data_IF_222654788957
#
_entry.id   IF_222654788957
#
_cell.length_a   1.000
_cell.length_b   1.000
_cell.length_c   1.000
_cell.angle_alpha   90.00
_cell.angle_beta   90.00
_cell.angle_gamma   90.00
#
_symmetry.space_group_name_H-M   'P 1'
#
loop_
_entity.id
_entity.type
_entity.pdbx_description
1 polymer ?
#
# COMPACT_ATOMS: atom_id res chain seq x y z
N UNK A 1 -6.39 -14.05 -24.94
CA UNK A 1 -5.84 -15.22 -24.94
C UNK A 1 -5.17 -16.41 -25.38
N UNK A 2 -5.54 -16.49 -27.08
CA UNK A 2 -5.31 -17.23 -27.81
C UNK A 2 -4.01 -17.38 -28.08
N UNK A 3 -3.59 -16.44 -28.09
CA UNK A 3 -2.09 -16.36 -29.01
C UNK A 3 -1.03 -16.98 -27.80
N UNK A 4 -1.48 -16.54 -26.69
CA UNK A 4 -0.43 -17.29 -25.44
C UNK A 4 -1.04 -19.01 -25.55
N UNK A 5 -2.30 -19.29 -25.78
CA UNK A 5 -2.34 -20.52 -25.78
C UNK A 5 -1.55 -21.60 -27.11
N UNK A 6 -1.34 -20.37 -28.15
CA UNK A 6 -0.85 -20.91 -29.00
C UNK A 6 1.12 -21.18 -28.79
N UNK A 7 1.12 -20.27 -28.18
CA UNK A 7 2.83 -20.27 -27.87
C UNK A 7 3.51 -21.03 -27.09
N UNK A 8 2.39 -21.12 -25.97
CA UNK A 8 2.76 -21.35 -24.36
C UNK A 8 1.38 -21.82 -23.73
N UNK A 9 1.23 -23.22 -24.03
CA UNK A 9 -0.04 -23.75 -23.54
C UNK A 9 -0.19 -23.91 -21.79
N UNK A 10 1.12 -24.01 -21.69
CA UNK A 10 1.34 -24.33 -19.82
C UNK A 10 0.90 -23.09 -19.20
N UNK A 11 1.17 -22.04 -20.04
CA UNK A 11 1.36 -20.47 -19.15
C UNK A 11 -0.02 -20.63 -19.37
N UNK A 12 -0.46 -20.51 -20.12
CA UNK A 12 -2.14 -20.46 -21.21
C UNK A 12 -2.56 -20.82 -19.46
N UNK A 13 -2.53 -22.35 -19.42
CA UNK A 13 -3.05 -22.97 -17.97
C UNK A 13 -2.77 -22.22 -16.72
N UNK A 14 -1.71 -21.91 -16.51
CA UNK A 14 -1.80 -21.19 -15.42
C UNK A 14 -2.54 -19.59 -15.16
N UNK A 15 -2.98 -18.89 -16.04
CA UNK A 15 -3.83 -17.76 -16.52
C UNK A 15 -5.09 -18.47 -16.03
N UNK A 16 -5.44 -19.55 -16.39
CA UNK A 16 -6.95 -20.14 -16.55
C UNK A 16 -7.44 -20.27 -15.15
N UNK A 17 -6.42 -21.11 -14.76
CA UNK A 17 -6.56 -21.72 -13.20
C UNK A 17 -6.44 -20.16 -12.28
N UNK A 18 -5.55 -19.47 -12.55
CA UNK A 18 -5.41 -17.63 -11.97
C UNK A 18 -6.69 -16.98 -11.89
N UNK A 19 -7.32 -17.36 -13.09
CA UNK A 19 -8.97 -16.47 -13.29
C UNK A 19 -9.87 -17.20 -12.56
N UNK A 20 -9.88 -18.61 -12.79
CA UNK A 20 -10.86 -19.13 -12.15
C UNK A 20 -10.52 -19.15 -10.60
N UNK A 21 -9.70 -18.74 -9.54
CA UNK A 21 -9.37 -18.70 -8.43
C UNK A 21 -9.75 -17.37 -8.10
N UNK A 22 -9.32 -16.53 -9.14
CA UNK A 22 -10.27 -15.08 -8.33
C UNK A 22 -11.53 -15.10 -8.42
N UNK A 23 -12.23 -15.64 -9.68
CA UNK A 23 -13.80 -15.68 -9.08
C UNK A 23 -14.66 -16.39 -8.48
N UNK A 24 -13.68 -17.39 -8.10
CA UNK A 24 -14.46 -18.37 -7.00
C UNK A 24 -13.96 -18.48 -5.92
N UNK A 25 -12.85 -17.77 -5.32
CA UNK A 25 -12.28 -17.64 -3.83
C UNK A 25 -12.89 -15.97 -3.22
N UNK A 26 -12.47 -15.60 -1.89
CA UNK A 26 -13.02 -14.47 -1.46
C UNK A 26 -11.53 -13.78 -1.35
N UNK A 27 -11.61 -12.91 -1.89
CA UNK A 27 -10.18 -11.87 -1.75
C UNK A 27 -10.29 -11.31 -0.87
N UNK A 28 -10.02 -11.15 0.61
CA UNK A 28 -9.07 -10.44 1.49
C UNK A 28 -8.10 -10.15 1.85
N UNK A 29 -7.07 -10.20 0.77
CA UNK A 29 -5.39 -10.09 1.47
C UNK A 29 -6.06 -8.36 1.24
N UNK A 30 -5.87 -7.23 2.06
CA UNK A 30 -5.84 -5.69 2.12
C UNK A 30 -5.14 -4.64 1.22
N UNK A 31 -4.28 -5.44 0.69
CA UNK A 31 -3.47 -4.97 -0.32
C UNK A 31 -3.82 -5.26 -1.93
N UNK A 32 -4.60 -5.77 -1.87
CA UNK A 32 -4.77 -6.59 -3.42
C UNK A 32 -6.54 -5.65 -3.83
N UNK A 33 -6.42 -5.81 -5.05
CA UNK A 33 -7.82 -5.01 -5.56
C UNK A 33 -7.79 -5.86 -7.11
N UNK A 34 -8.89 -5.39 -7.59
CA UNK A 34 -9.09 -5.87 -9.50
C UNK A 34 -9.16 -4.63 -10.03
N UNK A 35 -8.28 -4.57 -10.95
CA UNK A 35 -8.19 -3.23 -11.88
C UNK A 35 -9.29 -3.64 -12.92
N UNK A 36 -9.59 -2.26 -13.40
CA UNK A 36 -10.76 -1.71 -14.54
C UNK A 36 -9.96 -3.09 -15.99
N UNK A 37 -10.89 -3.47 -17.22
CA UNK A 37 -10.29 -3.51 -18.37
C UNK A 37 -9.55 -2.89 -19.15
N UNK A 38 -10.01 -1.24 -18.86
CA UNK A 38 -9.19 -0.51 -19.48
C UNK A 38 -7.47 -0.25 -19.06
N UNK A 39 -7.34 -0.71 -17.48
CA UNK A 39 -5.92 -0.69 -17.00
C UNK A 39 -5.36 -1.73 -17.54
N UNK A 40 -5.70 -2.76 -17.98
CA UNK A 40 -5.28 -4.36 -18.28
C UNK A 40 -5.02 -4.42 -19.53
N UNK A 41 -5.80 -3.47 -19.94
CA UNK A 41 -5.59 -2.72 -21.94
C UNK A 41 -4.47 -2.11 -21.80
N UNK A 42 -4.28 -1.08 -21.01
CA UNK A 42 -3.00 -0.42 -21.47
C UNK A 42 -1.79 -1.03 -20.84
N UNK A 43 -1.61 -1.85 -20.10
CA UNK A 43 -0.65 -2.81 -19.47
C UNK A 43 0.19 -3.63 -20.58
N UNK A 44 -1.01 -4.02 -21.78
CA UNK A 44 -0.74 -4.70 -22.62
C UNK A 44 -0.54 -4.39 -23.89
N UNK A 45 -0.41 -2.80 -23.88
CA UNK A 45 -0.32 -2.13 -25.16
C UNK A 45 0.66 -1.93 -26.02
N UNK A 46 1.36 -1.87 -27.14
CA UNK A 46 2.25 -1.79 -27.51
C UNK A 46 3.42 -0.81 -26.97
N UNK A 47 2.69 0.36 -25.89
CA UNK A 47 3.94 1.09 -24.96
C UNK A 47 5.11 -0.03 -24.22
N UNK A 48 5.26 -1.30 -24.20
CA UNK A 48 5.74 -1.82 -23.50
C UNK A 48 7.30 -2.64 -24.44
N UNK A 49 7.48 -1.61 -26.19
CA UNK A 49 8.44 -1.96 -26.81
C UNK A 49 9.54 -0.79 -26.32
N UNK A 50 8.79 0.50 -25.93
CA UNK A 50 9.18 2.32 -26.12
C UNK A 50 10.20 2.04 -25.14
N UNK A 51 11.66 2.40 -25.64
CA UNK A 51 12.47 2.59 -24.35
C UNK A 51 12.70 4.43 -24.44
N UNK A 52 12.54 4.89 -22.91
CA UNK A 52 12.22 6.10 -22.62
C UNK A 52 13.07 6.54 -21.20
N UNK A 53 14.27 6.23 -21.09
CA UNK A 53 15.03 7.16 -20.47
C UNK A 53 15.06 8.38 -20.09
N UNK A 54 15.06 9.02 -19.22
CA UNK A 54 15.07 10.97 -18.93
C UNK A 54 13.89 10.51 -18.63
N UNK A 55 12.64 12.09 -18.73
CA UNK A 55 11.55 12.40 -19.03
C UNK A 55 11.14 13.33 -19.91
N UNK A 56 9.86 13.59 -20.00
CA UNK A 56 8.70 13.98 -21.02
C UNK A 56 9.69 15.54 -21.25
N UNK A 57 9.85 15.75 -22.73
CA UNK A 57 10.40 16.70 -23.52
C UNK A 57 11.81 16.44 -23.26
N UNK A 58 12.43 15.67 -22.46
CA UNK A 58 14.26 15.37 -22.27
C UNK A 58 14.27 13.96 -22.26
N UNK A 59 13.93 13.19 -23.26
CA UNK A 59 14.72 12.19 -22.88
C UNK A 59 15.81 11.41 -23.91
N UNK A 60 16.76 10.76 -23.46
CA UNK A 60 18.02 10.07 -24.13
C UNK A 60 17.44 9.13 -25.46
N UNK A 61 16.68 9.03 -25.85
CA UNK A 61 16.08 8.15 -27.14
C UNK A 61 14.94 9.14 -28.04
N UNK A 62 15.02 8.85 -29.05
CA UNK A 62 14.09 9.05 -30.39
C UNK A 62 12.61 8.49 -29.99
N UNK A 63 11.80 8.89 -30.94
CA UNK A 63 10.06 8.44 -30.95
C UNK A 63 9.89 8.41 -29.63
N UNK A 64 9.63 9.49 -29.07
CA UNK A 64 9.35 9.49 -27.51
C UNK A 64 7.97 10.30 -27.52
N UNK A 65 7.69 10.92 -28.57
CA UNK A 65 6.55 11.98 -28.50
C UNK A 65 5.07 11.48 -28.23
N UNK A 66 4.68 10.16 -28.14
CA UNK A 66 3.31 9.44 -27.81
C UNK A 66 3.77 8.96 -26.33
N UNK A 67 4.60 8.10 -25.89
CA UNK A 67 4.76 8.25 -24.19
C UNK A 67 5.31 9.00 -23.74
N UNK A 68 5.41 10.97 -24.38
CA UNK A 68 5.68 11.54 -23.51
C UNK A 68 4.00 11.68 -23.05
N UNK A 69 2.92 11.67 -24.07
CA UNK A 69 1.86 11.97 -23.85
C UNK A 69 1.41 11.66 -22.39
N UNK A 70 1.58 10.10 -22.50
CA UNK A 70 1.08 9.06 -21.37
C UNK A 70 1.70 9.68 -20.08
N UNK A 71 2.78 9.57 -19.92
CA UNK A 71 3.27 9.84 -18.99
C UNK A 71 3.06 11.37 -18.22
N UNK A 72 2.88 12.68 -19.08
CA UNK A 72 1.94 13.65 -18.68
C UNK A 72 0.99 13.43 -17.84
N UNK A 73 -0.11 12.98 -18.73
CA UNK A 73 -1.57 12.74 -18.41
C UNK A 73 -1.10 12.15 -16.84
N UNK A 74 -0.39 11.12 -16.78
CA UNK A 74 -0.52 10.05 -15.45
C UNK A 74 -0.16 11.35 -14.45
N UNK A 75 0.94 12.26 -14.63
CA UNK A 75 1.59 13.17 -13.97
C UNK A 75 0.56 14.04 -13.31
N UNK A 76 -0.06 14.49 -14.67
CA UNK A 76 -1.20 15.70 -14.66
C UNK A 76 -2.56 15.30 -13.50
N UNK A 77 -3.04 14.27 -13.70
CA UNK A 77 -3.90 12.96 -12.97
C UNK A 77 -4.06 13.54 -11.83
N UNK A 78 -2.17 13.31 -11.34
CA UNK A 78 -2.22 12.20 -9.94
C UNK A 78 -1.90 13.78 -9.45
N UNK A 79 -1.50 15.05 -9.92
CA UNK A 79 -1.28 16.06 -9.34
C UNK A 79 -2.84 16.59 -8.76
N UNK A 80 -3.56 16.55 -9.82
CA UNK A 80 -5.23 16.82 -9.56
C UNK A 80 -5.59 15.73 -8.95
N UNK A 81 -5.27 14.65 -8.76
CA UNK A 81 -5.64 13.75 -7.88
C UNK A 81 -5.90 13.50 -6.47
N UNK A 82 -4.68 14.27 -5.85
CA UNK A 82 -3.76 14.63 -4.71
C UNK A 82 -3.27 16.03 -3.96
N UNK A 83 -3.35 16.69 -5.41
CA UNK A 83 -3.46 18.39 -4.82
C UNK A 83 -1.76 18.63 -4.68
N UNK A 84 -1.19 18.00 -5.45
CA UNK A 84 0.56 18.37 -5.02
C UNK A 84 1.33 19.03 -6.36
N UNK A 85 2.51 19.63 -6.19
CA UNK A 85 2.97 20.39 -7.11
C UNK A 85 3.87 19.71 -8.20
N UNK A 86 4.21 18.86 -7.43
CA UNK A 86 4.97 17.54 -7.75
C UNK A 86 5.11 16.12 -8.09
N UNK A 87 5.16 15.06 -9.23
CA UNK A 87 5.09 14.13 -8.84
C UNK A 87 5.70 13.22 -10.16
N UNK A 88 6.39 11.93 -9.54
CA UNK A 88 6.97 11.29 -10.53
C UNK A 88 5.92 9.79 -10.57
N UNK A 89 5.88 9.46 -11.81
CA UNK A 89 5.23 8.20 -12.18
C UNK A 89 6.20 7.27 -12.68
N UNK A 90 7.45 7.11 -12.96
CA UNK A 90 8.27 6.25 -12.94
C UNK A 90 8.35 5.23 -11.96
N UNK A 91 8.58 5.57 -10.54
CA UNK A 91 8.87 4.28 -9.88
C UNK A 91 8.53 3.02 -10.09
N UNK A 92 9.38 1.54 -10.93
CA UNK A 92 8.53 0.56 -10.70
C UNK A 92 7.61 -0.41 -10.12
N UNK A 93 7.94 0.09 -8.36
CA UNK A 93 7.41 -0.26 -6.95
C UNK A 93 7.59 0.79 -6.08
N UNK A 94 6.61 0.40 -4.95
CA UNK A 94 6.63 1.32 -4.20
C UNK A 94 8.02 1.09 -3.61
N UNK A 95 9.11 0.06 -2.86
CA UNK A 95 9.86 0.25 -2.64
C UNK A 95 10.76 0.98 -3.26
N UNK A 96 10.84 1.11 -4.85
CA UNK A 96 11.78 2.02 -5.38
C UNK A 96 11.41 3.33 -5.27
N UNK A 97 10.08 3.93 -5.04
CA UNK A 97 9.57 5.03 -5.01
C UNK A 97 10.25 5.46 -3.44
N UNK A 98 10.22 4.40 -2.52
CA UNK A 98 10.86 4.87 -0.86
C UNK A 98 12.11 4.84 -0.99
N UNK A 99 13.03 3.77 -1.87
CA UNK A 99 14.55 4.14 -1.86
C UNK A 99 14.89 5.70 -2.71
N UNK A 100 14.06 5.86 -3.68
CA UNK A 100 14.53 7.30 -3.97
C UNK A 100 14.34 8.58 -3.27
N UNK A 101 13.13 8.18 -2.27
CA UNK A 101 12.80 8.87 -1.44
C UNK A 101 13.67 9.02 -0.75
N UNK A 102 14.25 7.95 -0.13
CA UNK A 102 15.55 8.28 1.16
C UNK A 102 16.71 8.83 0.69
N UNK A 103 17.18 8.54 -0.41
CA UNK A 103 18.13 9.08 -0.85
C UNK A 103 18.17 10.46 -1.40
N UNK A 104 16.78 10.86 -1.52
CA UNK A 104 16.78 12.52 -2.24
C UNK A 104 16.77 13.19 0.12
N UNK A 105 16.43 12.62 0.51
CA UNK A 105 16.45 13.34 1.99
C UNK A 105 17.34 12.57 3.21
N UNK A 106 18.47 11.76 2.78
CA UNK A 106 19.32 11.28 3.90
C UNK A 106 20.21 10.74 2.47
N UNK A 107 21.47 10.26 3.70
CA UNK A 107 22.68 9.42 2.89
C UNK A 107 22.57 7.90 3.66
N UNK A 108 23.25 7.45 2.93
CA UNK A 108 23.56 6.50 4.04
C UNK A 108 24.79 6.50 5.28
N UNK A 109 24.08 5.47 6.15
CA UNK A 109 24.49 5.85 7.68
C UNK A 109 23.78 6.88 8.43
N UNK A 110 22.47 7.44 7.98
CA UNK A 110 21.50 8.97 8.49
C UNK A 110 20.64 8.15 8.85
N UNK A 111 20.57 8.51 10.36
CA UNK A 111 19.54 7.67 11.46
C UNK A 111 17.68 8.20 10.79
N UNK A 112 17.48 6.93 10.78
CA UNK A 112 15.69 6.99 10.35
C UNK A 112 15.01 6.45 11.57
N UNK A 113 13.92 7.54 11.40
CA UNK A 113 13.09 6.93 12.54
C UNK A 113 11.50 6.41 12.05
N UNK A 114 11.66 5.18 12.25
CA UNK A 114 10.29 4.87 11.40
C UNK A 114 9.10 3.60 12.30
N UNK A 115 8.02 3.36 11.89
CA UNK A 115 7.41 2.24 12.56
C UNK A 115 7.93 1.06 12.51
N UNK A 116 8.06 0.23 13.67
CA UNK A 116 8.01 -1.01 13.84
C UNK A 116 7.63 -1.64 12.97
N UNK A 117 8.00 -2.87 12.34
CA UNK A 117 7.01 -4.03 11.56
C UNK A 117 6.64 -4.69 12.28
N UNK A 118 6.52 -5.46 13.19
CA UNK A 118 5.70 -5.54 14.85
C UNK A 118 4.41 -4.78 14.87
N UNK A 119 4.96 -3.99 14.46
CA UNK A 119 3.69 -2.72 15.04
C UNK A 119 2.78 -2.38 13.64
N UNK A 120 2.80 -2.79 12.67
CA UNK A 120 2.53 -2.32 11.70
C UNK A 120 3.51 -1.68 10.91
N UNK A 121 4.50 -1.75 10.76
CA UNK A 121 5.49 -0.94 9.38
C UNK A 121 5.45 -1.67 8.42
N UNK A 122 5.95 -1.34 7.16
CA UNK A 122 6.64 -1.74 6.06
C UNK A 122 8.14 -2.48 5.96
N UNK A 123 8.64 -3.20 5.25
CA UNK A 123 9.83 -3.95 5.29
C UNK A 123 10.72 -2.49 4.75
N UNK A 124 10.20 -1.34 3.88
CA UNK A 124 11.11 -0.23 3.93
C UNK A 124 10.95 0.46 4.78
N UNK A 125 10.56 0.67 5.63
CA UNK A 125 10.62 1.61 6.88
C UNK A 125 11.68 1.22 7.97
N UNK A 126 12.94 0.42 8.08
CA UNK A 126 13.89 -0.10 8.48
C UNK A 126 14.24 -1.22 9.00
N UNK A 127 13.24 -2.41 7.98
CA UNK A 127 13.59 -3.47 8.02
C UNK A 127 15.23 -3.88 8.09
N UNK A 128 15.75 -4.79 9.41
CA UNK A 128 17.05 -5.04 8.91
C UNK A 128 17.31 -6.22 7.95
N UNK A 129 16.16 -7.12 7.20
CA UNK A 129 16.24 -7.73 5.58
C UNK A 129 16.13 -6.34 4.68
N UNK A 130 15.64 -5.49 4.88
CA UNK A 130 15.44 -4.88 3.89
C UNK A 130 16.95 -3.68 3.30
N UNK A 131 16.73 -2.84 1.98
CA UNK A 131 17.36 -2.09 1.70
C UNK A 131 17.69 -0.74 3.13
N UNK A 132 16.46 -0.33 3.48
CA UNK A 132 16.39 0.58 4.90
C UNK A 132 17.63 0.35 6.07
N UNK A 133 17.06 -0.74 6.19
CA UNK A 133 17.73 -1.13 7.54
C UNK A 133 18.83 -1.53 7.14
N UNK A 134 19.72 -1.77 5.86
CA UNK A 134 20.82 -2.34 5.57
C UNK A 134 22.02 -1.10 5.52
N UNK A 135 20.97 0.37 4.76
CA UNK A 135 21.51 1.50 4.68
C UNK A 135 22.01 2.46 5.78
N UNK A 136 20.43 2.53 6.30
CA UNK A 136 20.49 3.76 7.62
C UNK A 136 20.86 3.02 8.51
N UNK A 137 21.17 3.74 9.88
CA UNK A 137 20.86 3.40 11.11
C UNK A 137 19.11 3.56 11.90
N UNK A 138 18.72 2.21 12.26
CA UNK A 138 17.01 2.36 12.68
C UNK A 138 17.02 2.64 13.74
N UNK A 139 15.87 3.21 14.26
CA UNK A 139 15.27 3.57 15.08
C UNK A 139 13.82 3.18 14.86
N UNK A 140 12.83 2.63 15.92
CA UNK A 140 11.72 2.40 15.77
C UNK A 140 10.64 3.03 16.69
N UNK A 141 9.84 3.10 15.86
CA UNK A 141 8.56 4.12 17.15
C UNK A 141 7.15 2.80 16.80
N UNK A 142 6.90 2.28 17.67
CA UNK A 142 5.64 1.53 18.24
C UNK A 142 4.32 1.95 18.34
N UNK A 143 3.25 1.65 18.84
CA UNK A 143 1.75 1.40 19.50
C UNK A 143 1.89 1.49 20.78
N UNK A 144 1.12 2.33 21.19
CA UNK A 144 0.73 2.39 22.70
C UNK A 144 0.03 0.73 23.23
N UNK A 145 0.71 0.44 24.42
CA UNK A 145 0.72 -1.28 24.64
C UNK A 145 -1.09 -1.58 24.54
N UNK A 146 -1.71 -0.54 25.44
CA UNK A 146 -3.10 -0.72 25.66
C UNK A 146 -4.11 -0.16 25.17
N UNK A 147 -4.07 0.46 23.88
CA UNK A 147 -4.96 0.93 22.85
C UNK A 147 -4.67 0.12 21.26
N UNK A 148 -3.01 0.21 21.05
CA UNK A 148 -2.64 -0.03 20.10
C UNK A 148 -2.75 0.62 19.02
N UNK A 149 -2.96 2.01 19.64
CA UNK A 149 -3.14 4.01 18.90
C UNK A 149 -1.00 3.84 18.49
N UNK A 150 -0.88 4.72 17.49
CA UNK A 150 0.40 5.34 17.38
C UNK A 150 0.66 5.99 18.77
N UNK A 151 1.90 6.40 19.62
CA UNK A 151 2.18 6.59 20.70
C UNK A 151 2.98 7.91 20.38
N UNK A 152 2.28 9.23 20.26
CA UNK A 152 3.39 10.05 19.46
C UNK A 152 3.93 10.96 20.43
N UNK A 153 3.64 10.90 21.43
CA UNK A 153 4.69 11.63 22.71
C UNK A 153 5.70 10.89 22.73
N UNK A 154 5.64 8.89 22.54
CA UNK A 154 6.88 8.41 21.99
C UNK A 154 7.65 8.51 20.86
N UNK A 155 6.98 8.74 19.81
CA UNK A 155 7.40 9.57 18.88
C UNK A 155 8.33 10.33 18.69
N UNK A 156 7.66 11.36 19.79
CA UNK A 156 8.87 12.76 19.82
C UNK A 156 9.58 12.44 20.47
N UNK A 157 9.94 12.10 21.92
CA UNK A 157 10.51 11.47 22.76
C UNK A 157 12.33 10.86 21.90
N UNK A 158 11.65 9.38 21.08
CA UNK A 158 12.73 8.93 20.48
C UNK A 158 12.95 9.71 19.26
N UNK A 159 12.30 10.97 18.19
CA UNK A 159 13.26 11.83 17.74
C UNK A 159 14.26 12.65 18.78
N UNK A 160 13.94 13.50 19.77
CA UNK A 160 14.61 14.51 20.12
C UNK A 160 16.15 13.46 20.88
N UNK A 161 15.56 12.42 21.14
CA UNK A 161 16.86 11.40 21.49
C UNK A 161 17.80 11.15 20.57
N UNK A 162 17.19 10.68 19.28
CA UNK A 162 17.65 10.15 18.27
C UNK A 162 18.52 11.15 17.31
N UNK A 163 17.90 12.23 17.13
CA UNK A 163 17.79 13.10 15.90
C UNK A 163 17.69 12.57 14.80
N UNK A 164 17.00 12.30 14.46
CA UNK A 164 17.01 11.41 12.90
C UNK A 164 16.71 12.57 12.01
N UNK A 165 17.52 11.93 10.71
CA UNK A 165 17.86 12.83 9.38
C UNK A 165 15.60 12.45 8.93
N UNK A 166 15.19 11.77 8.67
CA UNK A 166 14.34 11.18 8.41
C UNK A 166 12.95 10.71 9.25
N UNK A 167 11.93 11.22 9.62
CA UNK A 167 10.95 10.60 9.85
C UNK A 167 9.78 9.86 9.10
N UNK A 168 9.84 8.41 9.26
CA UNK A 168 9.16 8.08 8.28
C UNK A 168 7.52 7.67 8.64
N UNK A 169 6.70 8.34 8.29
CA UNK A 169 5.28 7.87 8.82
C UNK A 169 4.58 7.26 7.67
N UNK A 170 3.38 5.94 7.76
CA UNK A 170 2.14 5.51 7.64
C UNK A 170 2.42 3.83 7.77
N UNK A 171 2.08 3.32 6.89
CA UNK A 171 1.38 1.53 7.52
C UNK A 171 1.28 0.71 6.75
N UNK A 172 1.43 -0.90 6.69
CA UNK A 172 1.28 -1.79 6.01
C UNK A 172 0.02 -2.56 6.68
N UNK A 173 -0.51 -2.50 8.35
CA UNK A 173 -1.03 -3.26 8.91
C UNK A 173 -1.30 -2.42 10.27
N UNK A 174 -1.69 -0.91 9.93
CA UNK A 174 -2.59 -0.51 10.66
C UNK A 174 -4.38 0.30 10.71
N UNK A 175 -4.78 0.20 11.54
CA UNK A 175 -6.49 -0.25 11.09
C UNK A 175 -7.00 1.23 11.37
N UNK A 176 -6.10 2.58 11.91
CA UNK A 176 -6.52 3.92 12.74
C UNK A 176 -6.16 4.93 11.30
N UNK A 177 -6.55 5.91 11.93
CA UNK A 177 -5.97 7.11 10.81
C UNK A 177 -4.65 7.47 11.50
N UNK A 178 -4.10 8.09 10.80
CA UNK A 178 -2.54 8.38 11.28
C UNK A 178 -2.78 10.12 11.06
N UNK A 179 -2.16 10.81 11.78
CA UNK A 179 -2.36 12.49 12.14
C UNK A 179 -0.84 12.91 11.11
N UNK A 180 -1.09 13.40 10.31
CA UNK A 180 0.10 13.43 9.64
C UNK A 180 1.00 15.07 9.98
N UNK A 181 -0.39 15.82 10.70
CA UNK A 181 0.21 17.28 10.81
C UNK A 181 0.83 17.17 12.78
N UNK A 182 0.40 16.01 13.27
CA UNK A 182 1.73 15.49 14.82
C UNK A 182 2.79 15.14 14.11
N UNK A 183 2.72 14.13 13.34
CA UNK A 183 4.16 13.58 13.01
C UNK A 183 5.04 14.86 12.36
N UNK A 184 4.93 16.17 11.33
CA UNK A 184 5.48 17.10 10.76
C UNK A 184 5.80 18.42 12.16
N UNK A 185 4.83 18.15 12.98
CA UNK A 185 5.22 19.13 14.45
C UNK A 185 6.52 18.34 14.94
N UNK A 186 6.37 17.32 15.22
CA UNK A 186 7.79 16.43 15.59
C UNK A 186 8.96 16.45 14.81
N UNK A 187 8.53 16.52 13.65
CA UNK A 187 9.66 16.29 12.83
C UNK A 187 10.08 18.21 13.03
N UNK A 188 9.66 18.75 12.87
CA UNK A 188 10.31 20.10 12.80
C UNK A 188 10.94 20.99 14.08
N UNK A 189 10.02 20.07 15.47
CA UNK A 189 11.09 20.19 16.17
C UNK A 189 12.61 19.86 16.24
N UNK A 190 12.82 19.06 15.91
CA UNK A 190 14.23 18.41 15.38
C UNK A 190 15.08 18.68 14.14
N UNK A 191 14.55 19.41 13.49
CA UNK A 191 15.07 19.22 12.01
C UNK A 191 14.40 18.05 11.11
N UNK A 192 13.81 17.01 11.52
CA UNK A 192 14.07 15.71 10.31
C UNK A 192 13.12 16.27 9.19
N UNK A 193 12.97 15.57 7.98
CA UNK A 193 12.36 15.47 6.69
C UNK A 193 11.15 14.48 7.40
N UNK A 194 10.09 14.76 6.93
CA UNK A 194 9.16 14.64 7.10
C UNK A 194 8.45 13.42 6.11
N UNK A 195 8.68 12.16 6.15
CA UNK A 195 8.45 11.04 4.71
C UNK A 195 7.02 10.50 4.98
N UNK A 196 6.30 10.06 4.06
CA UNK A 196 4.82 9.30 3.82
C UNK A 196 5.27 8.53 2.96
N UNK A 197 4.95 7.20 3.73
CA UNK A 197 4.11 5.96 2.53
C UNK A 197 3.00 6.32 2.92
N UNK A 198 2.05 6.48 2.04
CA UNK A 198 0.98 6.54 1.75
C UNK A 198 -0.30 4.86 1.55
N UNK A 199 0.76 4.36 0.75
CA UNK A 199 0.32 2.49 -0.06
C UNK A 199 -0.75 2.41 0.21
N UNK A 200 -1.16 2.15 1.61
CA UNK A 200 -1.89 1.46 2.21
C UNK A 200 -3.62 1.88 1.95
N UNK A 201 -2.98 3.76 2.27
CA UNK A 201 -4.48 4.41 2.11
C UNK A 201 -4.58 5.07 1.20
N UNK A 202 -3.68 5.63 0.10
CA UNK A 202 -3.81 6.78 -1.27
C UNK A 202 -5.26 6.82 -2.01
N UNK A 203 -6.23 5.38 -1.89
CA UNK A 203 -7.35 5.39 -2.55
C UNK A 203 -8.50 6.45 -1.29
N UNK A 204 -8.22 5.96 -0.59
CA UNK A 204 -8.84 6.74 0.41
C UNK A 204 -8.51 8.28 1.10
N UNK A 205 -7.20 8.77 0.60
CA UNK A 205 -6.85 9.84 0.45
C UNK A 205 -7.28 10.48 -0.70
N UNK A 206 -6.77 9.76 -1.56
CA UNK A 206 -7.50 10.69 -3.20
C UNK A 206 -8.77 10.85 -2.90
N UNK A 207 -9.95 9.87 -2.58
CA UNK A 207 -11.15 10.45 -2.50
C UNK A 207 -11.69 11.37 -1.01
N UNK A 208 -10.74 11.83 -0.34
CA UNK A 208 -11.18 12.66 0.52
C UNK A 208 -11.72 11.66 1.87
N UNK A 209 -11.54 10.53 2.20
CA UNK A 209 -12.00 9.61 3.20
C UNK A 209 -10.76 9.49 4.28
N UNK A 210 -9.51 9.79 4.01
CA UNK A 210 -8.65 9.86 4.87
C UNK A 210 -8.03 10.88 5.19
N UNK A 211 -6.79 11.97 6.13
CA UNK A 211 -6.34 12.95 6.22
C UNK A 211 -5.27 12.62 5.17
N UNK A 212 -4.67 13.93 4.49
CA UNK A 212 -3.52 13.96 3.03
C UNK A 212 -2.44 14.12 3.72
N UNK A 213 -1.49 13.67 3.77
CA UNK A 213 0.36 13.60 3.90
C UNK A 213 0.80 15.06 3.38
N UNK A 214 -0.07 15.51 1.87
CA UNK A 214 0.75 16.68 1.18
C UNK A 214 0.01 17.44 2.13
N UNK A 215 0.69 18.92 1.91
CA UNK A 215 1.28 19.60 2.93
C UNK A 215 1.88 19.69 4.24
N UNK A 216 1.80 18.55 4.63
CA UNK A 216 2.41 18.10 5.72
C UNK A 216 3.82 17.60 5.22
N UNK A 217 4.20 16.32 4.96
CA UNK A 217 5.16 15.63 4.01
C UNK A 217 6.14 16.46 3.49
N UNK A 218 7.55 16.39 3.49
CA UNK A 218 8.63 16.71 2.79
C UNK A 218 8.19 15.73 1.31
N UNK A 219 7.93 14.81 1.58
CA UNK A 219 8.03 13.72 0.19
C UNK A 219 6.97 12.52 0.91
N UNK A 220 5.77 12.44 -0.05
CA UNK A 220 4.96 11.21 0.30
C UNK A 220 5.46 10.30 -0.97
N UNK A 221 5.43 8.60 -0.75
CA UNK A 221 5.04 7.93 -1.93
C UNK A 221 4.14 7.02 -1.75
N UNK A 222 4.10 5.94 -2.58
CA UNK A 222 2.73 5.28 -2.68
C UNK A 222 2.97 4.15 -3.75
N UNK A 223 2.04 3.00 -3.40
CA UNK A 223 1.84 2.39 -4.73
C UNK A 223 0.70 2.38 -5.88
N UNK A 224 0.24 1.88 -6.58
CA UNK A 224 -0.80 2.67 -7.79
C UNK A 224 -1.65 1.26 -7.74
N UNK A 225 -1.51 -0.28 -6.78
CA UNK A 225 -2.33 -1.06 -7.15
C UNK A 225 -3.14 -1.50 -5.73
N UNK A 226 -3.06 -0.68 -4.70
CA UNK A 226 -3.65 -1.34 -3.63
C UNK A 226 -4.72 -0.85 -3.60
N UNK A 227 -5.41 0.31 -2.68
CA UNK A 227 -6.58 0.93 -2.50
C UNK A 227 -6.70 1.74 -4.37
N UNK A 228 -5.56 2.62 -4.29
CA UNK A 228 -5.84 3.42 -5.27
C UNK A 228 -6.41 2.73 -6.76
N UNK A 229 -6.38 1.51 -6.55
CA UNK A 229 -7.12 0.20 -7.61
C UNK A 229 -6.44 0.52 -9.39
N UNK A 230 -4.87 0.59 -9.44
CA UNK A 230 -4.34 1.07 -10.58
C UNK A 230 -3.17 -0.21 -11.03
N UNK A 231 -2.38 -0.11 -11.85
CA UNK A 231 -1.52 -0.94 -11.80
C UNK A 231 -0.64 -1.47 -10.97
N UNK A 232 0.23 -2.35 -10.52
CA UNK A 232 1.12 -2.66 -9.75
C UNK A 232 2.83 -1.85 -10.33
N UNK A 233 2.58 -0.87 -9.26
CA UNK A 233 3.80 0.11 -9.53
C UNK A 233 3.73 1.18 -8.37
N UNK A 234 4.87 2.57 -8.12
CA UNK A 234 4.91 3.29 -7.10
C UNK A 234 4.61 4.71 -7.27
N UNK A 235 4.90 5.68 -7.00
CA UNK A 235 4.94 7.48 -7.59
C UNK A 235 5.21 8.05 -6.67
N UNK A 236 5.76 9.54 -6.48
CA UNK A 236 6.94 9.57 -5.69
C UNK A 236 5.67 11.17 -5.63
N UNK A 237 5.07 11.60 -4.71
CA UNK A 237 4.52 13.12 -4.41
C UNK A 237 5.09 14.04 -3.75
N UNK A 238 5.48 15.29 -3.78
CA UNK A 238 6.47 16.66 -2.96
C UNK A 238 6.12 17.53 -3.46
N UNK A 239 6.65 18.39 -3.20
CA UNK A 239 6.69 20.11 -3.42
C UNK A 239 7.64 20.06 -4.47
N UNK A 240 7.62 21.34 -5.80
CA UNK A 240 8.71 21.35 -6.83
C UNK A 240 9.55 21.47 -6.13
N UNK A 241 10.03 21.95 -5.07
CA UNK A 241 11.63 21.92 -4.51
C UNK A 241 12.45 20.75 -4.47
N UNK A 242 11.63 19.54 -4.32
CA UNK A 242 12.14 18.28 -4.25
C UNK A 242 12.51 17.59 -5.96
N UNK A 243 11.65 18.33 -6.46
CA UNK A 243 11.58 17.30 -8.03
C UNK A 243 12.80 17.06 -8.98
N UNK A 244 13.29 18.22 -8.72
CA UNK A 244 15.26 17.65 -9.78
C UNK A 244 15.55 16.66 -8.57
N UNK A 245 15.77 17.00 -7.49
CA UNK A 245 16.44 15.81 -6.80
C UNK A 245 15.46 14.59 -6.87
N UNK A 246 14.74 14.11 -6.49
CA UNK A 246 13.73 12.86 -6.92
C UNK A 246 14.09 12.36 -8.31
N UNK A 247 13.79 13.24 -8.97
CA UNK A 247 14.09 12.86 -10.37
C UNK A 247 15.22 12.00 -10.75
N UNK A 248 16.63 12.87 -10.53
CA UNK A 248 17.92 12.39 -10.09
C UNK A 248 17.72 10.82 -9.67
N UNK A 249 17.03 10.88 -8.44
CA UNK A 249 17.09 9.80 -7.93
C UNK A 249 16.89 8.03 -8.22
N UNK A 250 15.51 8.87 -9.28
CA UNK A 250 14.90 7.66 -9.89
C UNK A 250 15.55 7.62 -11.08
N UNK A 251 15.82 8.22 -12.08
CA UNK A 251 16.70 8.12 -13.30
C UNK A 251 17.94 9.40 -13.11
N UNK A 252 19.10 8.76 -13.67
CA UNK A 252 19.87 7.73 -13.74
C UNK A 252 19.96 6.90 -12.36
N UNK A 253 19.76 7.42 -11.48
CA UNK A 253 19.92 6.96 -9.91
C UNK A 253 19.35 5.80 -9.55
N UNK A 254 18.52 5.31 -9.53
CA UNK A 254 18.64 3.51 -9.40
C UNK A 254 17.58 2.91 -10.35
N UNK A 255 16.81 3.17 -11.25
CA UNK A 255 16.14 2.86 -12.71
C UNK A 255 16.74 3.42 -13.72
N UNK A 256 16.48 2.81 -15.12
CA UNK A 256 16.88 2.81 -16.11
C UNK A 256 15.74 3.54 -17.09
N UNK A 257 14.78 2.87 -18.15
CA UNK A 257 13.85 3.03 -18.71
C UNK A 257 12.55 2.85 -17.91
N UNK A 258 11.90 3.61 -18.40
CA UNK A 258 10.20 3.60 -17.62
C UNK A 258 9.68 2.57 -17.92
N UNK A 259 8.60 1.93 -17.04
CA UNK A 259 7.96 0.64 -18.14
C UNK A 259 6.57 1.68 -18.51
N UNK A 260 6.57 2.12 -19.95
CA UNK A 260 5.50 3.14 -20.48
C UNK A 260 4.26 2.42 -20.47
N UNK A 261 4.39 0.95 -20.34
CA UNK A 261 2.61 0.53 -21.01
C UNK A 261 2.38 0.51 -18.99
N UNK A 262 3.21 0.22 -18.13
CA UNK A 262 2.50 0.60 -16.81
C UNK A 262 2.33 2.30 -16.88
N UNK A 263 2.79 3.20 -17.27
CA UNK A 263 2.91 4.94 -16.69
C UNK A 263 1.47 5.16 -17.52
N UNK A 264 1.04 4.68 -19.16
CA UNK A 264 0.13 4.64 -19.59
C UNK A 264 -1.07 3.96 -18.66
N UNK A 265 -1.15 2.89 -17.97
CA UNK A 265 -2.24 2.14 -17.45
C UNK A 265 -2.13 3.05 -15.81
N UNK A 266 -1.20 3.25 -15.31
CA UNK A 266 -1.39 4.72 -14.40
C UNK A 266 -2.39 5.66 -14.50
N UNK A 267 -1.90 6.41 -15.88
CA UNK A 267 -2.74 7.51 -16.47
C UNK A 267 -4.13 6.91 -16.91
N UNK A 268 -4.52 6.01 -16.63
CA UNK A 268 -5.93 5.60 -16.70
C UNK A 268 -6.46 5.30 -15.92
N UNK A 269 -5.98 4.34 -14.81
CA UNK A 269 -6.40 4.72 -12.88
C UNK A 269 -6.62 5.84 -12.47
N UNK A 270 -5.74 6.85 -12.71
CA UNK A 270 -5.65 8.07 -12.38
C UNK A 270 -7.34 8.87 -12.89
N UNK A 271 -7.54 8.79 -14.48
CA UNK A 271 -8.49 9.01 -14.75
C UNK A 271 -9.64 8.66 -14.12
N UNK A 272 -9.85 7.09 -13.91
CA UNK A 272 -10.50 6.82 -13.03
C UNK A 272 -11.13 7.14 -11.70
N UNK A 273 -10.08 7.28 -11.18
CA UNK A 273 -10.31 7.95 -9.81
C UNK A 273 -10.71 9.31 -9.47
N UNK A 274 -10.57 10.17 -10.10
CA UNK A 274 -10.98 11.33 -10.63
C UNK A 274 -12.32 11.78 -10.67
N UNK A 275 -13.06 10.48 -10.99
CA UNK A 275 -14.70 10.40 -11.43
C UNK A 275 -15.34 10.29 -9.83
N UNK A 276 -16.54 10.93 -9.45
CA UNK A 276 -17.64 10.32 -8.46
C UNK A 276 -17.51 9.61 -8.26
N UNK A 277 -17.62 8.27 -9.43
CA UNK A 277 -18.00 6.91 -8.82
C UNK A 277 -16.53 6.32 -7.63
N UNK A 278 -15.78 6.62 -8.12
CA UNK A 278 -14.41 6.40 -7.21
C UNK A 278 -14.50 6.62 -5.80
N UNK A 279 -14.98 7.77 -5.61
CA UNK A 279 -15.14 8.04 -3.86
C UNK A 279 -16.42 7.53 -3.20
N UNK A 280 -17.39 7.14 -4.20
CA UNK A 280 -18.64 6.08 -3.54
C UNK A 280 -17.90 5.00 -3.55
N UNK A 281 -17.03 3.88 -4.69
CA UNK A 281 -15.87 2.92 -4.21
C UNK A 281 -15.23 3.02 -2.63
N UNK A 282 -14.64 3.86 -2.76
CA UNK A 282 -13.93 4.14 -1.21
C UNK A 282 -14.70 4.08 0.06
N UNK A 283 -15.68 5.04 -0.59
CA UNK A 283 -16.89 5.17 0.55
C UNK A 283 -17.76 3.50 0.87
N UNK A 284 -17.89 2.87 -0.17
CA UNK A 284 -18.22 1.64 0.03
C UNK A 284 -17.84 1.13 0.82
N UNK A 285 -16.25 0.64 0.40
CA UNK A 285 -15.02 0.10 1.04
C UNK A 285 -14.98 0.13 2.60
N UNK A 286 -14.66 1.62 3.26
CA UNK A 286 -14.35 1.85 4.71
C UNK A 286 -16.44 1.37 5.39
N UNK A 287 -17.14 1.32 4.25
CA UNK A 287 -18.67 0.59 5.45
C UNK A 287 -18.64 -0.87 5.17
N UNK A 288 -18.08 -1.68 4.14
CA UNK A 288 -17.51 -2.85 4.35
C UNK A 288 -16.76 -3.23 5.45
N UNK A 289 -15.67 -2.66 5.18
CA UNK A 289 -14.81 -3.03 6.80
C UNK A 289 -15.19 -2.90 8.21
N UNK A 290 -16.07 -1.82 7.93
CA UNK A 290 -16.40 -1.62 9.51
C UNK A 290 -18.08 -2.81 10.00
N UNK A 291 -18.52 -2.42 8.94
CA UNK A 291 -19.35 -4.19 9.28
C UNK A 291 -18.94 -5.02 9.30
N UNK A 292 -17.69 -5.44 8.42
CA UNK A 292 -16.91 -7.27 8.60
C UNK A 292 -16.36 -6.96 10.40
N UNK A 293 -15.73 -5.66 10.51
CA UNK A 293 -15.24 -5.61 12.14
C UNK A 293 -16.00 -5.86 13.44
N UNK A 294 -17.21 -5.33 13.07
CA UNK A 294 -18.32 -5.54 13.87
C UNK A 294 -19.03 -6.88 14.63
N UNK A 295 -19.01 -7.80 13.16
CA UNK A 295 -19.40 -9.01 13.16
C UNK A 295 -18.42 -9.71 13.47
N UNK A 296 -17.20 -9.98 13.32
CA UNK A 296 -16.00 -10.48 13.77
C UNK A 296 -16.09 -9.89 15.61
N UNK A 297 -16.17 -8.93 15.45
CA UNK A 297 -16.23 -8.57 17.53
C UNK A 297 -17.73 -9.49 18.30
N UNK A 298 -18.50 -9.22 17.40
CA UNK A 298 -19.94 -10.25 17.98
C UNK A 298 -19.99 -11.66 17.80
N UNK A 299 -19.00 -12.32 17.15
CA UNK A 299 -18.23 -13.51 17.01
C UNK A 299 -16.93 -13.91 17.75
N UNK A 300 -17.03 -12.49 18.49
CA UNK A 300 -15.94 -12.92 20.08
C UNK A 300 -14.27 -13.32 19.42
N UNK A 301 -13.76 -12.41 17.68
CA UNK A 301 -12.90 -11.83 17.74
C UNK A 301 -12.31 -11.02 18.03
N UNK A 302 -10.92 -10.87 18.49
CA UNK A 302 -10.25 -9.41 19.03
C UNK A 302 -9.62 -9.06 17.94
N UNK A 303 -9.98 -7.67 18.00
CA UNK A 303 -9.62 -6.82 16.83
C UNK A 303 -8.22 -5.46 17.78
N UNK A 304 -7.13 -5.94 16.88
CA UNK A 304 -6.39 -4.49 17.42
C UNK A 304 -6.53 -3.22 17.21
N UNK A 305 -6.55 -2.40 17.85
CA UNK A 305 -6.96 -1.28 18.54
C UNK A 305 -8.33 -0.85 18.88
N UNK A 306 -9.23 -2.40 18.42
CA UNK A 306 -11.24 -2.26 18.77
C UNK A 306 -11.64 -2.00 17.44
N UNK A 307 -11.27 -1.94 16.05
CA UNK A 307 -11.54 -1.65 15.46
C UNK A 307 -11.21 -1.18 14.16
N UNK A 308 -11.59 -0.58 13.27
CA UNK A 308 -10.90 0.23 12.20
C UNK A 308 -11.71 1.61 11.27
N UNK A 309 -10.73 2.38 11.32
CA UNK A 309 -11.12 4.08 10.60
C UNK A 309 -10.75 3.64 8.68
N UNK A 310 -10.33 2.72 8.29
CA UNK A 310 -9.94 2.61 7.10
C UNK A 310 -10.34 1.28 6.41
N UNK A 311 -9.46 0.84 5.48
CA UNK A 311 -9.86 -0.33 4.46
C UNK A 311 -9.56 -1.88 5.18
N UNK A 312 -8.81 -2.02 6.09
CA UNK A 312 -8.51 -3.11 6.80
C UNK A 312 -8.85 -3.57 7.87
N UNK A 313 -8.38 -4.66 8.72
CA UNK A 313 -8.40 -4.98 10.08
C UNK A 313 -7.38 -5.66 10.70
N UNK A 314 -6.80 -5.25 11.46
CA UNK A 314 -5.53 -6.49 12.21
C UNK A 314 -6.49 -7.27 13.18
N UNK A 315 -6.79 -8.70 13.02
CA UNK A 315 -7.31 -9.76 13.64
C UNK A 315 -6.36 -10.20 14.74
N UNK A 316 -6.25 -10.30 15.73
CA UNK A 316 -5.52 -11.23 16.88
C UNK A 316 -6.27 -12.09 17.20
N UNK A 317 -5.83 -13.40 16.60
CA UNK A 317 -6.27 -14.65 17.13
C UNK A 317 -5.81 -15.74 18.19
N UNK A 318 -5.37 -14.70 19.19
CA UNK A 318 -4.85 -15.36 20.83
C UNK A 318 -5.94 -16.24 21.31
N UNK A 319 -7.56 -15.66 21.20
CA UNK A 319 -8.75 -15.55 21.71
C UNK A 319 -9.45 -16.87 21.40
N UNK A 320 -9.19 -17.45 20.18
CA UNK A 320 -9.58 -18.45 19.53
C UNK A 320 -8.96 -19.66 18.96
N UNK A 321 -7.43 -19.27 20.19
CA UNK A 321 -6.64 -20.57 20.74
C UNK A 321 -5.70 -20.73 18.71
N UNK A 322 -5.67 -20.40 17.72
CA UNK A 322 -4.91 -20.39 16.55
C UNK A 322 -4.34 -19.58 16.40
N UNK A 323 -3.15 -20.31 15.64
CA UNK A 323 -2.00 -19.18 15.67
C UNK A 323 -2.75 -18.71 13.63
N UNK A 324 -1.64 -17.12 13.56
CA UNK A 324 -1.91 -16.87 11.85
C UNK A 324 -1.95 -17.94 10.74
N UNK A 325 -0.89 -18.73 11.06
CA UNK A 325 -0.67 -19.53 10.35
C UNK A 325 -1.79 -20.94 10.06
N UNK A 326 -2.18 -21.17 11.05
CA UNK A 326 -3.38 -22.70 10.75
C UNK A 326 -4.73 -21.93 10.53
N UNK A 327 -4.91 -20.55 10.98
CA UNK A 327 -6.10 -19.87 10.30
C UNK A 327 -5.86 -19.49 9.00
N UNK A 328 -4.53 -18.89 8.17
CA UNK A 328 -4.47 -18.71 6.83
C UNK A 328 -4.90 -19.98 6.00
N UNK A 329 -4.31 -21.03 6.57
CA UNK A 329 -4.70 -22.19 5.90
C UNK A 329 -6.12 -22.64 6.01
N UNK A 330 -6.67 -22.34 7.30
CA UNK A 330 -8.15 -23.13 6.85
C UNK A 330 -8.90 -22.57 6.44
N UNK A 331 -8.65 -20.61 6.52
CA UNK A 331 -9.27 -19.97 5.51
C UNK A 331 -9.24 -20.05 4.03
N UNK A 332 -7.60 -20.43 3.53
CA UNK A 332 -7.68 -20.81 2.09
C UNK A 332 -8.42 -21.98 1.61
N UNK A 333 -8.12 -23.35 2.32
CA UNK A 333 -9.47 -24.45 2.78
C UNK A 333 -10.47 -23.95 1.96
N UNK A 334 -11.35 -22.90 3.29
CA UNK A 334 -12.44 -22.82 2.65
C UNK A 334 -12.79 -21.73 1.46
N UNK A 335 -12.03 -21.50 0.78
CA UNK A 335 -11.91 -20.36 -0.33
C UNK A 335 -11.67 -18.62 -0.24
N UNK A 336 -11.13 -18.46 1.09
CA UNK A 336 -10.96 -17.17 1.75
C UNK A 336 -9.41 -16.88 1.95
N UNK A 337 -9.52 -16.12 1.09
CA UNK A 337 -7.77 -15.48 0.64
C UNK A 337 -7.28 -14.28 1.54
N UNK A 338 -6.57 -14.76 3.06
CA UNK A 338 -5.75 -13.84 3.58
C UNK A 338 -4.27 -13.69 3.84
N UNK A 339 -3.90 -12.77 4.93
CA UNK A 339 -2.59 -12.87 5.22
C UNK A 339 -2.54 -13.38 6.60
N UNK A 340 -1.17 -14.48 7.03
CA UNK A 340 -0.96 -14.54 8.11
C UNK A 340 -0.47 -13.08 8.44
N UNK A 341 -0.24 -12.32 9.89
CA UNK A 341 0.38 -11.27 10.30
C UNK A 341 0.82 -11.03 11.79
N UNK A 342 2.14 -10.35 11.93
CA UNK A 342 2.07 -10.25 13.24
C UNK A 342 1.07 -9.11 14.21
N UNK A 343 0.58 -9.41 14.73
CA UNK A 343 -0.15 -8.75 16.14
C UNK A 343 1.14 -7.61 16.80
N UNK A 344 0.47 -6.41 17.43
CA UNK A 344 1.35 -5.57 18.41
C UNK A 344 1.93 -6.49 19.47
N UNK A 345 3.33 -6.24 19.68
CA UNK A 345 3.93 -6.82 20.65
C UNK A 345 3.63 -8.33 21.03
N UNK A 346 4.07 -8.95 19.63
CA UNK A 346 4.01 -10.54 19.01
C UNK A 346 5.07 -11.16 19.66
N UNK A 347 4.79 -12.63 19.89
CA UNK A 347 5.93 -13.43 20.94
C UNK A 347 5.54 -14.69 20.08
N UNK A 348 5.38 -14.76 18.89
CA UNK A 348 5.40 -15.80 18.04
C UNK A 348 6.34 -15.41 16.99
N UNK A 349 6.81 -16.35 16.17
CA UNK A 349 7.70 -16.39 15.09
C UNK A 349 7.14 -15.31 13.83
N UNK A 350 7.73 -14.77 13.21
CA UNK A 350 7.10 -13.73 12.01
C UNK A 350 6.44 -15.36 11.21
N UNK A 351 7.04 -16.00 10.85
CA UNK A 351 6.38 -17.71 9.75
C UNK A 351 5.32 -17.95 10.94
N UNK A 352 5.39 -17.77 12.11
CA UNK A 352 3.49 -18.64 12.59
C UNK A 352 2.49 -17.13 12.99
N UNK A 353 2.69 -16.07 13.43
CA UNK A 353 2.15 -14.87 14.25
C UNK A 353 1.21 -15.47 14.71
N UNK A 354 0.10 -14.30 15.62
CA UNK A 354 -0.73 -14.50 16.16
C UNK A 354 -1.84 -13.91 15.81
N UNK A 355 -1.83 -13.58 14.75
CA UNK A 355 -3.06 -13.03 13.75
C UNK A 355 -2.86 -13.02 12.47
N UNK A 356 -4.29 -12.68 11.64
CA UNK A 356 -4.38 -12.51 10.46
C UNK A 356 -4.78 -10.60 9.99
N UNK A 357 -4.46 -10.30 8.97
CA UNK A 357 -4.80 -8.98 8.21
C UNK A 357 -5.98 -9.17 7.04
N UNK A 358 -6.91 -8.60 7.36
CA UNK A 358 -8.02 -8.90 6.09
C UNK A 358 -8.34 -7.66 5.62
N UNK A 359 -8.86 -7.03 4.83
CA UNK A 359 -9.06 -5.95 4.14
C UNK A 359 -10.42 -6.06 2.84
N UNK A 360 -10.88 -5.02 2.69
CA UNK A 360 -12.12 -4.91 1.44
C UNK A 360 -12.28 -4.53 0.80
N UNK A 361 -11.20 -3.99 -0.20
CA UNK A 361 -11.14 -3.31 -1.55
C UNK A 361 -11.06 -4.21 -2.64
N UNK A 362 -11.34 -5.22 -2.39
CA UNK A 362 -11.22 -6.21 -3.32
C UNK A 362 -12.55 -6.91 -3.88
N UNK A 363 -13.17 -7.29 -2.62
CA UNK A 363 -14.34 -7.65 -2.65
C UNK A 363 -15.83 -6.17 -2.75
N UNK A 364 -15.29 -5.44 -2.52
CA UNK A 364 -15.76 -3.98 -2.84
C UNK A 364 -16.03 -3.84 -4.24
N UNK A 365 -14.60 -3.84 -4.37
CA UNK A 365 -14.68 -3.87 -6.11
C UNK A 365 -15.46 -5.24 -6.89
N UNK A 366 -15.96 -6.12 -6.34
CA UNK A 366 -16.50 -7.25 -7.16
C UNK A 366 -17.99 -7.12 -6.56
N UNK A 367 -18.56 -5.68 -6.03
CA UNK A 367 -19.76 -4.99 -6.14
C UNK A 367 -20.59 -5.84 -4.66
N UNK A 368 -19.67 -6.82 -3.23
CA UNK A 368 -20.27 -6.76 -2.40
C UNK A 368 -20.33 -5.50 -1.99
N UNK A 369 -21.42 -5.84 -0.23
CA UNK A 369 -22.15 -4.68 0.11
C UNK A 369 -22.20 -4.82 1.59
N UNK A 370 -22.46 -4.35 2.73
CA UNK A 370 -22.45 -4.57 4.45
C UNK A 370 -23.73 -5.49 4.48
N UNK A 371 -24.27 -6.38 3.56
CA UNK A 371 -25.06 -7.59 4.03
C UNK A 371 -24.44 -8.56 3.86
N UNK A 372 -23.53 -8.84 2.75
CA UNK A 372 -22.66 -9.67 2.19
C UNK A 372 -21.57 -10.10 3.49
N UNK A 373 -20.78 -8.63 3.92
CA UNK A 373 -20.27 -8.47 5.03
C UNK A 373 -19.96 -9.34 6.58
N UNK A 374 -21.67 -9.61 6.48
CA UNK A 374 -21.99 -10.55 7.42
C UNK A 374 -22.30 -12.07 7.32
N UNK A 375 -22.36 -11.70 5.94
CA UNK A 375 -21.99 -13.45 5.39
C UNK A 375 -20.62 -13.67 5.70
N UNK A 376 -19.50 -13.14 5.19
CA UNK A 376 -18.15 -13.32 4.87
C UNK A 376 -17.61 -13.40 6.47
N UNK A 377 -18.08 -12.65 7.79
CA UNK A 377 -17.80 -12.93 8.94
C UNK A 377 -17.69 -14.56 9.17
N UNK A 378 -19.43 -14.51 8.86
CA UNK A 378 -19.95 -15.90 9.53
C UNK A 378 -19.03 -17.38 8.89
N UNK A 379 -18.53 -16.91 7.45
CA UNK A 379 -18.03 -18.12 6.78
C UNK A 379 -16.37 -18.17 7.66
N UNK A 380 -15.98 -16.75 7.33
CA UNK A 380 -14.84 -16.61 8.77
C UNK A 380 -14.53 -17.55 10.06
N UNK A 381 -15.93 -17.50 10.56
CA UNK A 381 -15.46 -17.88 12.02
C UNK A 381 -16.22 -19.29 12.04
N UNK A 382 -16.77 -19.74 11.25
CA UNK A 382 -17.16 -21.39 10.63
C UNK A 382 -16.09 -21.78 10.44
N UNK A 383 -15.21 -21.68 9.24
CA UNK A 383 -13.50 -21.92 8.98
C UNK A 383 -12.41 -22.14 10.42
N UNK A 384 -12.66 -21.01 11.36
CA UNK A 384 -11.71 -20.94 12.07
C UNK A 384 -11.79 -22.05 13.24
N UNK A 385 -13.47 -22.14 13.88
CA UNK A 385 -14.02 -23.06 14.11
C UNK A 385 -13.79 -24.70 13.98
N UNK A 386 -13.28 -24.84 13.11
CA UNK A 386 -13.23 -26.01 12.16
C UNK A 386 -12.27 -26.22 11.64
N UNK A 387 -10.86 -25.65 12.03
CA UNK A 387 -9.61 -25.63 12.08
C UNK A 387 -9.11 -26.98 12.14
N UNK A 388 -8.02 -27.80 11.77
CA UNK A 388 -7.94 -29.10 11.77
C UNK A 388 -8.87 -30.09 11.88
N UNK A 389 -9.93 -30.23 11.17
CA UNK A 389 -11.32 -31.10 10.83
C UNK A 389 -11.35 -31.23 9.24
#
# INVERSE_FOLDING_TARGET
>A
MDHILLEDPELARAFLLESDRQMSKLELIASENFVSSAVREAQGSVFTHKYAEGYPGKRYYGGCEFVDIAENLAIERAKQLFGCDYVNVQPHSGSQANMASYFALAKPGDTILGMNLSHGGHLTHGSPVNFSGRLFNVVSYGVDKDTCLIDYEEVRRLAHEHRPTVIVAGASAYPRTIDFAKFRAIADEVDAKLFVDMAHIAGLVAAGLHPTPIGHAHVTTTTTHKTLRGPRGGMILSDESFGKTLNSQIFPGIQGGPLMHIVAAKAVAFGEALRPRFKDYQAQVLRNTVTLGEELKNAKFNLVSGGTDNHLLLVDLTSKDITGKDAEHALDAAGITVNKNTVPFETRSPFVTSGIRIGTPALTTRGFREQDMVKVAGWIDAAIANAGN
#
